data_IF_535153419820
#
_entry.id   IF_535153419820
#
_cell.length_a   1.000
_cell.length_b   1.000
_cell.length_c   1.000
_cell.angle_alpha   90.00
_cell.angle_beta   90.00
_cell.angle_gamma   90.00
#
_symmetry.space_group_name_H-M   'P 1'
#
loop_
_entity.id
_entity.type
_entity.pdbx_description
1 polymer ?
#
# COMPACT_ATOMS: atom_id res chain seq x y z
N UNK A 1 -19.04 10.48 -10.79
CA UNK A 1 -17.53 10.37 -11.52
C UNK A 1 -16.01 10.62 -11.18
N UNK A 2 -16.13 12.26 -11.20
CA UNK A 2 -15.04 13.07 -10.64
C UNK A 2 -14.71 12.78 -9.32
N UNK A 3 -15.96 12.89 -8.54
CA UNK A 3 -15.19 12.83 -7.03
C UNK A 3 -15.02 11.14 -6.34
N UNK A 4 -14.96 10.28 -7.13
CA UNK A 4 -14.63 8.81 -6.69
C UNK A 4 -13.15 8.87 -7.69
N UNK A 5 -13.46 9.25 -8.77
CA UNK A 5 -11.90 9.02 -9.36
C UNK A 5 -10.83 10.33 -8.16
N UNK A 6 -11.02 11.21 -8.19
CA UNK A 6 -10.40 11.96 -6.66
C UNK A 6 -10.22 11.05 -5.84
N UNK A 7 -11.25 10.45 -5.31
CA UNK A 7 -10.95 9.54 -3.91
C UNK A 7 -10.20 8.47 -4.04
N UNK A 8 -10.25 7.47 -5.20
CA UNK A 8 -9.46 6.83 -5.33
C UNK A 8 -8.30 7.12 -5.90
N UNK A 9 -7.37 7.92 -6.58
CA UNK A 9 -6.33 8.87 -6.92
C UNK A 9 -5.70 9.13 -5.56
N UNK A 10 -6.03 9.72 -4.71
CA UNK A 10 -5.78 10.26 -3.20
C UNK A 10 -4.92 8.89 -2.45
N UNK A 11 -6.11 7.85 -2.39
CA UNK A 11 -5.67 6.85 -2.00
C UNK A 11 -4.84 5.93 -2.50
N UNK A 12 -4.83 5.73 -3.71
CA UNK A 12 -3.68 5.52 -4.84
C UNK A 12 -2.26 5.99 -4.34
N UNK A 13 -1.83 7.30 -4.02
CA UNK A 13 -0.66 8.21 -3.78
C UNK A 13 -0.69 7.71 -2.36
N UNK A 14 -1.27 7.60 -1.49
CA UNK A 14 -1.03 7.31 -0.27
C UNK A 14 -0.42 6.09 0.13
N UNK A 15 -0.73 5.13 -0.71
CA UNK A 15 -0.09 3.95 -0.70
C UNK A 15 0.61 3.78 -1.55
N UNK A 16 1.01 4.41 -2.66
CA UNK A 16 2.05 4.61 -3.45
C UNK A 16 3.49 4.85 -3.18
N UNK A 17 3.22 6.17 -2.41
CA UNK A 17 4.40 6.47 -1.23
C UNK A 17 5.33 5.65 -0.57
N UNK A 18 4.92 5.45 0.28
CA UNK A 18 5.32 4.43 1.43
C UNK A 18 5.88 2.96 0.10
N UNK A 19 5.08 2.33 -0.46
CA UNK A 19 5.52 1.41 -1.49
C UNK A 19 6.42 1.81 -1.98
N UNK A 20 6.75 2.79 -3.07
CA UNK A 20 8.05 3.48 -3.88
C UNK A 20 9.13 3.73 -2.97
N UNK A 21 8.89 4.10 -1.86
CA UNK A 21 10.08 4.51 -0.74
C UNK A 21 10.64 3.39 -0.23
N UNK A 22 9.88 1.85 -0.16
CA UNK A 22 10.74 0.82 -0.23
C UNK A 22 10.99 0.36 -1.23
N UNK A 23 10.48 0.32 -2.34
CA UNK A 23 11.12 -0.22 -3.37
C UNK A 23 12.67 0.76 -3.76
N UNK A 24 12.41 1.64 -3.65
CA UNK A 24 14.10 2.23 -3.76
C UNK A 24 14.98 2.26 -2.45
N UNK A 25 14.84 2.33 -1.88
CA UNK A 25 16.00 1.64 -0.88
C UNK A 25 15.88 0.30 -1.13
N UNK A 26 15.16 -0.74 -1.29
CA UNK A 26 16.01 -2.23 -1.87
C UNK A 26 15.95 -2.47 -2.63
N UNK A 27 15.71 -1.75 -4.34
CA UNK A 27 15.43 -2.21 -5.78
C UNK A 27 17.50 -0.96 -5.75
N UNK A 28 17.33 -0.23 -5.56
CA UNK A 28 18.13 0.80 -5.96
C UNK A 28 19.47 0.95 -4.92
N UNK A 29 19.60 0.91 -4.29
CA UNK A 29 20.65 1.07 -3.62
C UNK A 29 21.72 -0.63 -2.89
N UNK A 30 21.26 -1.22 -3.59
CA UNK A 30 21.86 -2.95 -3.47
C UNK A 30 22.29 -2.73 -1.82
N UNK A 31 21.00 -2.45 -1.42
CA UNK A 31 21.45 -2.25 0.27
C UNK A 31 21.69 -3.62 1.14
N UNK A 32 22.47 -3.70 1.54
CA UNK A 32 23.00 -5.09 2.44
C UNK A 32 22.54 -4.34 3.43
N UNK A 33 21.17 -4.95 4.22
CA UNK A 33 20.49 -4.22 5.20
C UNK A 33 21.93 -4.13 6.38
N UNK A 34 22.10 -2.49 6.49
CA UNK A 34 22.77 -2.28 7.96
C UNK A 34 21.63 -1.69 9.17
N UNK A 35 21.58 -2.66 10.00
CA UNK A 35 21.36 -3.30 11.25
C UNK A 35 19.85 -2.90 11.46
N UNK A 36 19.29 -1.82 10.89
CA UNK A 36 18.86 -1.14 11.89
C UNK A 36 17.01 -1.16 11.41
N UNK A 37 15.83 -1.55 12.61
CA UNK A 37 14.34 -1.73 12.10
C UNK A 37 14.40 -0.47 11.15
N UNK A 38 14.51 0.38 11.29
CA UNK A 38 14.01 1.59 10.74
C UNK A 38 13.54 1.37 9.24
N UNK A 39 14.62 0.72 8.29
CA UNK A 39 14.68 0.52 7.44
C UNK A 39 13.35 -0.48 6.80
N UNK A 40 12.36 -0.65 7.74
CA UNK A 40 11.10 -1.19 7.67
C UNK A 40 9.97 -0.24 7.74
N UNK A 41 10.23 1.16 7.99
CA UNK A 41 9.47 1.55 8.23
C UNK A 41 8.51 2.02 6.98
N UNK A 42 9.06 2.74 5.91
CA UNK A 42 8.15 2.45 4.96
C UNK A 42 7.06 1.28 5.03
N UNK A 43 7.43 -0.05 4.88
CA UNK A 43 7.02 -1.31 5.04
C UNK A 43 5.69 -0.96 5.49
N UNK A 44 6.15 -0.62 7.01
CA UNK A 44 5.33 -0.92 8.12
C UNK A 44 4.20 0.30 7.93
N UNK A 45 4.31 1.57 7.67
CA UNK A 45 3.66 3.00 6.96
C UNK A 45 2.53 2.04 5.60
N UNK A 46 3.41 1.32 4.98
CA UNK A 46 2.43 0.65 3.55
C UNK A 46 1.49 -0.10 4.47
N UNK A 47 1.78 -1.21 5.30
CA UNK A 47 0.85 -1.54 6.02
C UNK A 47 -0.58 -0.82 6.72
N UNK A 48 0.02 -0.23 7.46
CA UNK A 48 -1.11 0.69 8.36
C UNK A 48 -1.89 1.44 7.72
N UNK A 49 -1.53 2.23 6.19
CA UNK A 49 -2.29 2.74 5.38
C UNK A 49 -3.34 1.72 5.20
N UNK A 50 -2.53 0.77 4.93
CA UNK A 50 -3.56 -0.34 3.91
C UNK A 50 -4.91 -0.82 5.04
N UNK A 51 -4.40 -1.42 6.32
CA UNK A 51 -5.39 -1.17 6.78
C UNK A 51 -6.30 -0.47 7.97
N UNK A 52 -6.07 0.65 7.53
CA UNK A 52 -6.83 1.71 7.65
C UNK A 52 -7.56 1.99 6.62
N UNK A 53 -7.32 1.80 5.45
CA UNK A 53 -8.23 1.70 4.01
C UNK A 53 -9.06 0.54 4.26
N UNK A 54 -8.48 -0.53 5.03
CA UNK A 54 -9.46 -2.09 4.78
C UNK A 54 -10.43 -1.60 6.29
N UNK A 55 -10.28 -1.11 6.93
CA UNK A 55 -11.25 -0.92 7.79
C UNK A 55 -12.19 0.35 7.43
N UNK A 56 -11.84 1.49 6.52
CA UNK A 56 -12.50 2.22 5.71
C UNK A 56 -13.55 1.66 4.82
N UNK A 57 -13.40 0.84 4.44
CA UNK A 57 -13.88 -0.51 3.59
C UNK A 57 -15.05 -0.45 4.42
N UNK A 58 -14.78 -1.50 5.68
CA UNK A 58 -16.13 -2.00 5.96
C UNK A 58 -16.96 -1.07 6.63
N UNK A 59 -16.75 0.45 6.89
CA UNK A 59 -17.78 1.31 7.23
C UNK A 59 -18.40 2.02 5.61
N UNK A 60 -17.44 1.96 4.90
CA UNK A 60 -18.24 2.28 3.14
C UNK A 60 -19.36 0.62 2.95
N UNK A 61 -19.02 -0.06 3.19
CA UNK A 61 -20.24 -1.10 3.32
C UNK A 61 -21.15 -1.12 4.10
N UNK A 62 -20.97 -1.05 5.22
CA UNK A 62 -22.21 -0.87 6.04
C UNK A 62 -23.38 0.22 5.56
N UNK A 63 -22.50 1.83 5.26
CA UNK A 63 -22.85 2.99 4.54
C UNK A 63 -23.50 2.74 3.16
N UNK A 64 -23.27 1.53 2.03
CA UNK A 64 -23.99 1.25 1.28
C UNK A 64 -23.33 1.74 0.07
N UNK A 65 -21.98 2.27 -0.08
CA UNK A 65 -21.48 3.35 -0.53
C UNK A 65 -20.74 2.60 -2.16
N UNK A 66 -21.41 1.87 -2.49
CA UNK A 66 -20.98 1.00 -3.56
C UNK A 66 -19.79 1.50 -4.71
N UNK A 67 -19.37 2.71 -5.03
CA UNK A 67 -18.62 3.06 -5.92
C UNK A 67 -17.65 3.12 -5.23
N UNK A 68 -17.53 3.58 -3.78
CA UNK A 68 -16.35 3.76 -3.26
C UNK A 68 -15.92 2.42 -2.28
N UNK A 69 -16.44 1.28 -1.93
CA UNK A 69 -16.02 0.59 -1.23
C UNK A 69 -15.32 -0.58 -2.43
N UNK A 70 -16.07 -0.68 -3.63
CA UNK A 70 -15.49 -1.10 -4.57
C UNK A 70 -13.93 -0.52 -5.22
N UNK A 71 -13.98 0.51 -4.99
CA UNK A 71 -12.67 1.68 -5.15
C UNK A 71 -11.92 1.15 -3.88
N UNK A 72 -12.55 0.97 -3.00
CA UNK A 72 -10.85 0.67 -1.85
C UNK A 72 -10.61 -0.76 -1.76
N UNK A 73 -11.28 -1.91 -2.38
CA UNK A 73 -10.83 -3.11 -2.76
C UNK A 73 -10.60 -3.37 -3.69
N UNK A 74 -10.73 -2.74 -4.60
CA UNK A 74 -9.75 -2.92 -6.26
C UNK A 74 -8.18 -2.28 -5.96
N UNK A 75 -8.19 -1.06 -5.11
CA UNK A 75 -6.74 -0.70 -4.90
C UNK A 75 -6.42 -1.26 -3.59
N UNK A 76 -6.97 -2.21 -2.99
CA UNK A 76 -6.33 -3.23 -1.68
C UNK A 76 -5.57 -4.82 -2.17
N UNK A 77 -6.54 -5.02 -3.11
CA UNK A 77 -5.93 -6.00 -4.22
C UNK A 77 -5.19 -5.37 -5.16
N UNK A 78 -4.98 -4.59 -5.45
CA UNK A 78 -3.72 -3.96 -6.42
C UNK A 78 -2.38 -4.09 -5.77
N UNK A 79 -2.58 -3.23 -4.49
CA UNK A 79 -1.22 -3.29 -3.72
C UNK A 79 -0.92 -5.02 -2.89
N UNK A 80 -1.84 -5.12 -2.81
CA UNK A 80 -1.12 -6.91 -2.23
C UNK A 80 -0.74 -7.52 -3.32
N UNK A 81 -1.39 -7.40 -4.89
CA UNK A 81 -0.42 -7.96 -5.71
C UNK A 81 1.23 -7.26 -6.11
N UNK A 82 1.01 -6.48 -5.66
CA UNK A 82 2.31 -5.80 -5.80
C UNK A 82 3.49 -5.54 -4.71
N UNK A 83 2.94 -6.04 -3.92
CA UNK A 83 3.56 -6.10 -2.41
C UNK A 83 4.47 -7.69 -3.34
N UNK A 84 3.53 -8.96 -3.23
CA UNK A 84 4.50 -10.08 -3.64
C UNK A 84 5.80 -9.93 -4.89
N UNK A 85 5.34 -8.51 -5.73
CA UNK A 85 6.66 -7.97 -6.32
C UNK A 85 7.82 -7.37 -5.89
N UNK A 86 7.49 -6.72 -4.52
CA UNK A 86 8.64 -6.12 -4.11
C UNK A 86 9.83 -7.30 -3.38
N UNK A 87 11.00 -7.15 -4.00
CA UNK A 87 12.00 -7.75 -3.18
C UNK A 87 12.06 -7.96 -1.60
N UNK A 88 11.56 -9.29 -1.61
CA UNK A 88 11.75 -10.28 -0.38
C UNK A 88 13.21 -10.77 0.35
N UNK A 89 13.88 -9.77 1.05
CA UNK A 89 14.90 -10.46 1.66
C UNK A 89 14.85 -12.27 1.79
N UNK A 90 13.99 -12.33 2.80
CA UNK A 90 13.70 -14.29 2.78
C UNK A 90 13.38 -14.67 1.23
N UNK A 91 13.54 -14.44 0.50
CA UNK A 91 13.16 -14.92 -0.98
C UNK A 91 14.41 -15.10 -1.82
N UNK A 92 15.37 -14.47 -1.24
CA UNK A 92 16.95 -14.44 -1.81
C UNK A 92 18.09 -15.35 -1.06
N UNK A 93 17.73 -16.63 -0.13
CA UNK A 93 18.30 -17.27 0.34
C UNK A 93 18.99 -18.27 -0.71
#
# INVERSE_FOLDING_TARGET
MKTVIKYTFVRFIILAIPYFAWFALFAEAGYHRQTYDLDLLPLYVFFFLGGLIGIETLFRIYRKEKAKYLSNILLLIFFILLYFVLPHRDNFN
#
